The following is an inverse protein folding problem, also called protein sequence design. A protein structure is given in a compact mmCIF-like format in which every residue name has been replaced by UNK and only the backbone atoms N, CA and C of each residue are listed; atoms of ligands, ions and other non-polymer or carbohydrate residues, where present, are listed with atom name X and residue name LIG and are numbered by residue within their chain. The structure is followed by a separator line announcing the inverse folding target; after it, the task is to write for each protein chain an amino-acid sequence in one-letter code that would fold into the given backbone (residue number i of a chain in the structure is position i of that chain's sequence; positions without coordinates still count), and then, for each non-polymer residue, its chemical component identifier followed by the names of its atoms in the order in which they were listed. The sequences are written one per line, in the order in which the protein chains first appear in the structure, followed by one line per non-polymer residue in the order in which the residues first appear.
data_IF_059986911787
#
_entry.id   IF_059986911787
#
_cell.length_a   1.000
_cell.length_b   1.000
_cell.length_c   1.000
_cell.angle_alpha   90.00
_cell.angle_beta   90.00
_cell.angle_gamma   90.00
#
_symmetry.space_group_name_H-M   'P 1'
#
loop_
_entity.id
_entity.type
_entity.pdbx_description
1 polymer ?
#
# COMPACT_ATOMS: atom_id res chain seq x y z
N UNK A 1 4.34 -16.05 31.76
CA UNK A 1 5.01 -15.15 32.08
C UNK A 1 5.28 -14.39 33.38
N UNK A 2 6.12 -14.18 34.50
CA UNK A 2 5.85 -14.08 35.80
C UNK A 2 5.24 -13.31 36.34
N UNK A 3 5.18 -11.79 35.87
CA UNK A 3 4.53 -11.04 35.79
C UNK A 3 3.06 -11.31 35.93
N UNK A 4 2.34 -12.17 34.55
CA UNK A 4 1.17 -12.36 34.56
C UNK A 4 0.59 -13.43 35.77
N UNK A 5 1.15 -14.49 35.83
CA UNK A 5 1.27 -15.28 37.08
C UNK A 5 0.88 -14.42 38.45
N UNK A 6 1.83 -13.43 38.70
CA UNK A 6 1.61 -12.67 40.04
C UNK A 6 0.51 -11.64 39.93
N UNK A 7 0.30 -11.12 39.32
CA UNK A 7 -0.80 -10.55 38.72
C UNK A 7 -2.47 -11.39 38.97
N UNK A 8 -2.58 -12.25 37.78
CA UNK A 8 -3.63 -13.27 38.67
C UNK A 8 -3.91 -13.75 39.84
N UNK A 9 -2.94 -14.24 40.28
CA UNK A 9 -2.53 -14.48 41.87
C UNK A 9 -3.61 -13.47 42.78
N UNK A 10 -2.94 -12.22 42.45
CA UNK A 10 -3.18 -11.16 43.61
C UNK A 10 -4.75 -10.66 43.02
N UNK A 11 -5.43 -11.10 41.96
CA UNK A 11 -6.70 -10.55 41.58
C UNK A 11 -7.60 -11.88 42.11
N UNK A 12 -6.94 -13.05 42.82
CA UNK A 12 -7.81 -14.30 42.56
C UNK A 12 -8.13 -15.05 41.14
N UNK A 13 -7.68 -14.71 40.19
CA UNK A 13 -7.70 -15.32 38.59
C UNK A 13 -7.11 -16.73 38.91
N UNK A 14 -7.87 -17.73 38.38
CA UNK A 14 -7.31 -19.10 37.45
C UNK A 14 -6.50 -18.71 36.02
N UNK A 15 -5.57 -19.05 36.05
CA UNK A 15 -5.14 -18.75 34.12
C UNK A 15 -5.33 -20.02 33.85
N UNK A 16 -6.07 -20.82 33.99
CA UNK A 16 -6.36 -22.16 33.77
C UNK A 16 -7.54 -21.55 32.73
N UNK A 17 -8.77 -20.95 33.56
CA UNK A 17 -10.26 -20.62 32.94
C UNK A 17 -10.02 -19.37 31.84
N UNK A 18 -8.79 -18.87 31.44
CA UNK A 18 -8.81 -18.01 30.46
C UNK A 18 -8.03 -18.02 29.28
N UNK A 19 -8.88 -17.55 27.93
CA UNK A 19 -8.16 -17.91 27.20
C UNK A 19 -7.50 -16.96 26.37
N UNK A 20 -5.92 -17.16 25.97
CA UNK A 20 -4.87 -16.38 26.03
C UNK A 20 -4.93 -15.90 24.61
N UNK A 21 -4.52 -14.46 24.40
CA UNK A 21 -4.79 -13.87 23.24
C UNK A 21 -3.38 -13.54 22.69
N UNK A 22 -2.15 -13.74 23.33
CA UNK A 22 -1.12 -13.89 23.34
C UNK A 22 -0.26 -14.60 21.52
N UNK A 23 0.72 -14.59 21.39
CA UNK A 23 1.34 -14.85 20.05
C UNK A 23 1.35 -16.51 19.45
N UNK A 24 1.15 -17.27 21.02
CA UNK A 24 1.36 -18.35 21.06
C UNK A 24 0.21 -19.29 21.53
N UNK A 25 -0.95 -18.29 21.75
CA UNK A 25 -1.81 -19.28 22.98
C UNK A 25 -1.69 -18.49 24.33
N UNK A 26 -0.42 -17.61 24.59
CA UNK A 26 -0.05 -17.18 26.04
C UNK A 26 -1.23 -16.57 26.71
N UNK A 27 -1.75 -16.20 27.98
CA UNK A 27 -2.39 -15.59 28.53
C UNK A 27 -1.90 -14.23 28.77
N UNK A 28 -2.08 -13.12 28.15
CA UNK A 28 -1.57 -11.67 28.30
C UNK A 28 -2.04 -11.27 29.67
N UNK A 29 -1.22 -9.85 30.01
CA UNK A 29 -1.94 -8.64 31.14
C UNK A 29 -3.19 -8.53 30.82
N UNK A 30 -3.41 -7.89 29.42
CA UNK A 30 -4.75 -7.71 28.90
C UNK A 30 -6.11 -8.69 29.84
N UNK A 31 -5.36 -9.96 28.95
CA UNK A 31 -6.62 -10.84 29.51
C UNK A 31 -6.81 -11.27 30.81
N UNK A 32 -6.06 -11.04 31.60
CA UNK A 32 -6.75 -11.14 33.14
C UNK A 32 -7.00 -9.81 33.68
N UNK A 33 -6.66 -8.39 32.89
CA UNK A 33 -7.44 -7.57 32.74
C UNK A 33 -8.78 -7.35 32.96
N UNK A 34 -9.03 -7.94 31.64
CA UNK A 34 -9.98 -8.07 31.07
C UNK A 34 -11.44 -9.30 31.77
N UNK A 35 -10.58 -9.75 32.25
CA UNK A 35 -11.47 -11.03 33.27
C UNK A 35 -11.59 -10.25 34.59
N UNK A 36 -10.80 -9.30 35.06
CA UNK A 36 -11.14 -8.22 36.25
C UNK A 36 -12.45 -7.19 36.20
N UNK A 37 -12.48 -7.04 34.76
CA UNK A 37 -13.70 -5.89 34.52
C UNK A 37 -14.99 -6.79 33.89
N UNK A 38 -14.94 -8.38 34.22
CA UNK A 38 -16.24 -8.75 33.51
C UNK A 38 -16.75 -8.85 32.16
N UNK A 39 -15.55 -7.99 31.24
CA UNK A 39 -16.52 -7.80 30.10
C UNK A 39 -15.98 -9.45 29.42
N UNK A 40 -17.08 -10.07 28.99
CA UNK A 40 -16.85 -11.28 28.15
C UNK A 40 -16.17 -11.39 27.18
N UNK A 41 -14.54 -11.30 26.87
CA UNK A 41 -13.82 -11.70 25.98
C UNK A 41 -14.39 -12.76 24.68
N UNK A 42 -14.96 -11.78 23.58
CA UNK A 42 -15.68 -13.14 22.55
C UNK A 42 -14.73 -14.07 22.14
N UNK A 43 -15.18 -14.95 22.41
CA UNK A 43 -14.76 -16.15 21.66
C UNK A 43 -13.66 -16.10 20.73
N UNK A 44 -12.40 -16.34 20.99
CA UNK A 44 -11.26 -16.11 19.81
C UNK A 44 -11.79 -17.38 18.97
N UNK A 45 -12.17 -17.20 17.83
CA UNK A 45 -12.49 -17.93 16.65
C UNK A 45 -11.56 -18.96 16.61
N UNK A 46 -10.80 -19.88 17.30
CA UNK A 46 -9.71 -20.62 17.10
C UNK A 46 -10.32 -21.70 15.39
N UNK A 47 -9.52 -20.49 14.40
CA UNK A 47 -9.91 -20.92 13.25
C UNK A 47 -8.84 -21.63 12.98
N UNK A 48 -9.46 -23.25 13.18
CA UNK A 48 -8.21 -24.64 12.82
C UNK A 48 -8.06 -24.78 10.96
N UNK A 49 -8.05 -24.04 10.78
CA UNK A 49 -7.05 -23.29 9.25
C UNK A 49 -6.06 -24.70 9.32
N UNK A 50 -7.17 -25.52 8.56
CA UNK A 50 -6.23 -26.68 8.23
C UNK A 50 -5.30 -26.08 6.76
N UNK A 51 -3.95 -24.85 7.05
CA UNK A 51 -3.61 -24.74 5.94
C UNK A 51 -2.17 -24.56 6.15
N UNK A 52 -1.10 -24.32 5.61
CA UNK A 52 0.23 -23.92 5.76
C UNK A 52 0.19 -21.88 5.70
N UNK A 53 0.78 -21.62 6.88
CA UNK A 53 0.88 -20.39 7.81
C UNK A 53 2.06 -19.89 6.81
N UNK A 54 2.27 -18.67 6.03
CA UNK A 54 3.58 -18.41 5.67
C UNK A 54 3.19 -17.12 6.16
N UNK A 55 4.84 -16.83 6.68
CA UNK A 55 4.49 -15.59 7.23
C UNK A 55 4.96 -14.29 6.33
N UNK A 56 3.82 -13.24 6.41
CA UNK A 56 4.27 -11.99 5.17
C UNK A 56 5.72 -11.12 6.35
N UNK A 57 6.58 -10.37 5.73
CA UNK A 57 7.74 -10.09 6.50
C UNK A 57 8.12 -9.47 5.04
N UNK A 58 9.26 -7.96 5.83
CA UNK A 58 10.06 -7.16 5.04
C UNK A 58 9.14 -6.41 3.96
N UNK A 59 9.76 -6.44 2.55
CA UNK A 59 8.90 -6.00 1.91
C UNK A 59 7.33 -5.90 1.67
N UNK A 60 7.36 -6.85 1.86
CA UNK A 60 5.80 -7.54 1.76
C UNK A 60 4.83 -6.92 2.85
N UNK A 61 5.14 -7.23 4.16
CA UNK A 61 4.80 -6.68 4.87
C UNK A 61 4.36 -4.65 4.94
N UNK A 62 5.63 -4.31 4.49
CA UNK A 62 5.44 -2.96 4.24
C UNK A 62 4.21 -2.33 3.20
N UNK A 63 4.44 -3.30 2.27
CA UNK A 63 3.21 -3.08 0.77
C UNK A 63 1.61 -3.23 1.42
N UNK A 64 1.44 -4.27 1.82
CA UNK A 64 0.43 -4.58 2.57
C UNK A 64 -0.04 -3.43 3.22
N UNK A 65 0.65 -3.28 4.59
CA UNK A 65 0.38 -1.71 5.29
C UNK A 65 0.34 -0.84 4.62
N UNK A 66 0.82 -0.31 3.53
CA UNK A 66 0.31 0.39 2.57
C UNK A 66 -1.06 0.22 1.72
N UNK A 67 -1.29 -0.73 1.19
CA UNK A 67 -2.03 -0.84 0.52
C UNK A 67 -3.47 -0.87 1.19
N UNK A 68 -3.10 -1.32 2.67
CA UNK A 68 -4.60 -1.01 3.39
C UNK A 68 -4.83 0.29 3.95
N UNK A 69 -4.32 0.63 4.46
CA UNK A 69 -3.87 2.59 4.50
C UNK A 69 -4.65 3.32 3.34
N UNK A 70 -4.07 2.83 2.22
CA UNK A 70 -5.11 3.18 1.05
C UNK A 70 -6.11 3.46 0.67
N UNK A 71 -6.37 1.91 0.62
CA UNK A 71 -7.97 1.20 0.28
C UNK A 71 -8.69 1.55 1.31
N UNK A 72 -8.15 2.22 3.11
CA UNK A 72 -9.51 2.47 3.90
C UNK A 72 -9.45 4.20 4.41
N UNK A 73 -8.70 4.60 3.16
CA UNK A 73 -8.42 6.61 3.97
C UNK A 73 -8.93 7.21 2.70
N UNK A 74 -8.22 6.41 0.91
CA UNK A 74 -8.79 7.36 0.55
C UNK A 74 -9.73 6.97 -0.26
N UNK A 75 -10.94 7.75 -0.78
CA UNK A 75 -12.02 7.51 -1.45
C UNK A 75 -11.59 6.97 -2.82
N UNK A 76 -11.98 5.44 -3.49
CA UNK A 76 -11.61 5.35 -4.69
C UNK A 76 -12.56 5.13 -5.56
N UNK A 77 -12.33 5.59 -6.58
CA UNK A 77 -13.55 6.47 -7.90
C UNK A 77 -12.51 4.85 -9.11
N UNK A 78 -12.88 4.20 -10.07
CA UNK A 78 -12.75 3.80 -11.28
C UNK A 78 -13.34 4.65 -12.08
N UNK A 79 -13.00 4.38 -13.28
CA UNK A 79 -12.98 5.09 -14.51
C UNK A 79 -13.03 4.08 -16.00
N UNK A 80 -13.31 4.06 -16.96
CA UNK A 80 -12.46 3.28 -18.07
C UNK A 80 -13.33 4.01 -19.25
N UNK A 81 -12.21 4.08 -19.70
CA UNK A 81 -12.00 4.77 -21.51
C UNK A 81 -11.78 4.28 -22.44
N UNK A 82 -12.29 3.75 -23.97
CA UNK A 82 -11.65 3.27 -25.14
C UNK A 82 -10.98 3.75 -25.68
N UNK A 83 -9.92 3.67 -25.99
CA UNK A 83 -8.82 4.59 -27.16
C UNK A 83 -8.37 3.89 -28.06
N UNK A 84 -8.31 4.26 -29.41
CA UNK A 84 -8.03 3.52 -30.32
C UNK A 84 -6.00 4.55 -30.39
N UNK A 85 -5.82 3.15 -30.03
CA UNK A 85 -4.29 3.39 -30.34
C UNK A 85 -3.71 3.05 -31.62
N UNK A 86 -3.87 3.07 -32.41
CA UNK A 86 -3.46 2.21 -34.03
C UNK A 86 -2.68 3.33 -34.63
N UNK A 87 -2.97 4.71 -34.23
CA UNK A 87 -1.79 5.97 -34.42
C UNK A 87 -0.61 6.08 -33.49
N UNK A 88 -0.69 5.44 -32.12
CA UNK A 88 0.01 5.34 -31.22
C UNK A 88 1.06 4.71 -31.57
N UNK A 89 1.15 3.32 -32.24
CA UNK A 89 1.79 2.09 -32.64
C UNK A 89 2.48 2.23 -33.72
N UNK A 90 1.79 3.13 -34.84
CA UNK A 90 2.23 3.47 -35.70
C UNK A 90 3.21 4.47 -35.65
N UNK A 91 3.64 5.39 -34.87
CA UNK A 91 4.27 6.19 -34.19
C UNK A 91 5.57 5.24 -33.44
N UNK A 92 5.31 4.82 -33.13
CA UNK A 92 6.69 3.90 -31.90
C UNK A 92 7.25 3.02 -33.04
N UNK A 93 6.55 2.78 -34.21
CA UNK A 93 7.35 2.03 -34.90
C UNK A 93 8.43 3.10 -35.79
N UNK A 94 7.82 4.09 -36.52
CA UNK A 94 8.45 4.44 -36.92
C UNK A 94 9.72 5.49 -36.16
N UNK A 95 9.57 5.56 -34.79
CA UNK A 95 10.85 5.92 -33.93
C UNK A 95 11.82 4.99 -33.59
N UNK A 96 10.97 3.48 -33.53
CA UNK A 96 12.03 2.17 -33.58
C UNK A 96 12.83 2.42 -34.99
N UNK A 97 12.76 2.40 -35.89
CA UNK A 97 13.49 2.59 -37.12
C UNK A 97 14.75 3.85 -36.75
N UNK A 98 14.40 4.47 -36.36
CA UNK A 98 15.36 5.95 -35.92
C UNK A 98 15.95 6.01 -34.85
N UNK A 99 15.82 5.66 -33.99
CA UNK A 99 16.48 5.53 -32.43
C UNK A 99 16.89 3.79 -32.21
N UNK A 100 18.49 3.96 -31.99
CA UNK A 100 18.43 2.63 -31.35
C UNK A 100 18.35 2.30 -29.77
N UNK A 101 17.32 3.45 -29.25
CA UNK A 101 16.64 2.59 -28.43
C UNK A 101 15.68 2.01 -27.81
N UNK A 102 15.28 1.34 -26.87
CA UNK A 102 13.94 0.42 -26.99
C UNK A 102 12.77 1.25 -26.75
N UNK A 103 11.92 2.30 -27.66
CA UNK A 103 10.95 2.77 -27.66
C UNK A 103 9.81 1.84 -27.54
N UNK A 104 8.71 1.65 -26.45
CA UNK A 104 7.18 1.01 -26.49
C UNK A 104 6.82 1.86 -26.06
N UNK A 105 5.00 1.07 -26.22
CA UNK A 105 3.76 2.17 -26.11
C UNK A 105 3.90 2.67 -25.16
N UNK A 106 4.14 2.44 -23.75
CA UNK A 106 4.36 2.82 -22.61
C UNK A 106 4.97 4.07 -22.19
N UNK A 107 6.42 4.14 -23.35
CA UNK A 107 7.28 5.52 -23.04
C UNK A 107 5.50 6.69 -23.49
N UNK A 108 4.78 6.68 -25.02
CA UNK A 108 4.03 7.29 -25.18
C UNK A 108 3.15 7.86 -24.37
N UNK A 109 2.44 6.93 -23.98
CA UNK A 109 1.27 6.49 -22.84
C UNK A 109 2.11 7.85 -21.44
N UNK A 110 3.32 7.44 -21.62
CA UNK A 110 3.89 7.57 -19.73
C UNK A 110 4.07 10.04 -20.28
N UNK A 111 4.63 10.47 -21.50
CA UNK A 111 4.60 11.17 -22.24
C UNK A 111 3.20 11.89 -22.01
N UNK A 112 2.28 11.13 -22.42
CA UNK A 112 0.85 12.07 -22.24
C UNK A 112 0.21 12.29 -20.89
N UNK A 113 0.55 11.12 -20.03
CA UNK A 113 0.24 11.39 -18.10
C UNK A 113 1.03 12.46 -17.94
N UNK A 114 1.95 12.66 -18.04
CA UNK A 114 3.21 13.72 -17.55
C UNK A 114 2.55 15.29 -18.38
N UNK A 115 1.92 15.28 -19.46
CA UNK A 115 1.26 16.62 -19.86
C UNK A 115 -0.03 16.65 -19.60
N UNK A 116 -0.59 15.65 -19.49
CA UNK A 116 -1.92 15.75 -18.40
C UNK A 116 -2.09 16.30 -17.44
N UNK A 117 -0.88 15.77 -16.59
CA UNK A 117 -0.54 16.26 -15.38
C UNK A 117 -0.19 17.55 -15.08
N UNK A 118 0.29 17.98 -16.03
CA UNK A 118 0.80 19.68 -16.21
C UNK A 118 -0.40 20.32 -16.16
N UNK A 119 -1.23 19.70 -17.38
CA UNK A 119 -2.40 20.27 -17.59
C UNK A 119 -3.82 20.82 -16.55
N UNK A 120 -3.72 19.55 -15.78
CA UNK A 120 -4.16 19.16 -14.89
C UNK A 120 -3.86 19.50 -13.35
N UNK A 121 -3.35 20.47 -12.91
CA UNK A 121 -1.83 19.77 -11.55
C UNK A 121 -2.62 18.94 -10.33
N UNK A 122 -4.07 19.57 -10.71
CA UNK A 122 -4.95 18.59 -9.26
C UNK A 122 -5.39 17.52 -8.89
N UNK A 123 -4.07 16.69 -10.52
CA UNK A 123 -4.33 15.60 -10.17
C UNK A 123 -2.60 14.82 -9.55
N UNK A 124 -1.88 15.73 -9.79
CA UNK A 124 -0.54 15.80 -9.22
C UNK A 124 -0.44 16.34 -7.96
N UNK A 125 -1.30 15.72 -6.37
CA UNK A 125 -1.58 16.67 -5.43
C UNK A 125 -1.31 15.85 -3.99
N UNK A 126 -1.32 16.29 -2.94
CA UNK A 126 -1.97 15.89 -1.51
C UNK A 126 -2.50 16.38 -0.99
N UNK A 127 -3.30 15.72 -0.05
CA UNK A 127 -4.52 16.12 0.78
C UNK A 127 -3.51 16.13 2.00
N UNK A 128 -3.93 17.58 2.66
CA UNK A 128 -3.39 17.75 4.07
C UNK A 128 -4.41 18.33 4.84
N UNK A 129 -4.36 17.46 6.12
CA UNK A 129 -5.30 17.81 7.18
C UNK A 129 -4.70 19.15 8.34
N UNK A 130 -5.41 19.69 8.38
CA UNK A 130 -5.42 21.13 8.87
C UNK A 130 -5.79 21.50 10.37
N UNK A 131 -5.41 22.33 11.16
CA UNK A 131 -6.57 22.30 12.65
C UNK A 131 -7.86 23.05 12.20
N UNK A 132 -7.97 23.66 11.05
CA UNK A 132 -9.01 24.26 10.44
C UNK A 132 -10.22 23.63 9.64
N UNK A 133 -9.57 22.47 8.95
CA UNK A 133 -10.17 21.80 7.91
C UNK A 133 -9.16 21.30 6.77
N UNK A 134 -9.07 21.41 5.37
CA UNK A 134 -8.08 20.58 4.99
C UNK A 134 -7.77 21.53 3.77
N UNK A 135 -6.13 20.86 3.80
CA UNK A 135 -5.77 21.97 1.78
C UNK A 135 -5.50 20.80 1.16
N UNK A 136 -5.36 21.28 -0.05
CA UNK A 136 -5.05 20.30 -1.26
C UNK A 136 -3.13 21.46 -1.75
N UNK A 137 -2.04 20.43 -1.53
CA UNK A 137 -0.97 20.84 -1.82
C UNK A 137 -0.95 20.14 -3.16
N UNK A 138 -0.52 20.97 -4.20
CA UNK A 138 -0.50 20.81 -5.95
C UNK A 138 1.23 20.61 -5.61
N UNK A 139 1.75 19.94 -6.29
CA UNK A 139 3.30 19.51 -6.34
C UNK A 139 3.71 19.97 -7.96
N UNK A 140 4.95 20.91 -7.81
CA UNK A 140 4.95 21.58 -9.13
C UNK A 140 6.00 20.39 -9.91
N UNK A 141 6.57 19.50 -9.93
CA UNK A 141 7.01 18.49 -10.02
C UNK A 141 6.87 17.31 -9.98
N UNK A 142 6.65 16.08 -11.13
CA UNK A 142 6.17 14.99 -11.41
C UNK A 142 7.13 14.43 -11.20
N UNK A 143 7.08 13.54 -10.38
CA UNK A 143 7.69 12.05 -10.27
C UNK A 143 6.76 10.73 -10.10
N UNK A 144 7.20 10.12 -11.61
CA UNK A 144 6.38 9.00 -12.00
C UNK A 144 6.84 7.97 -11.47
N UNK A 145 6.13 6.76 -10.97
CA UNK A 145 6.65 5.48 -10.64
C UNK A 145 5.86 4.49 -11.36
N UNK A 146 6.96 3.51 -11.68
CA UNK A 146 6.81 2.59 -12.57
C UNK A 146 6.33 1.34 -11.85
N UNK A 147 5.30 0.51 -11.84
CA UNK A 147 4.91 -0.79 -11.22
C UNK A 147 5.67 -2.08 -11.66
N UNK A 148 7.11 -2.65 -11.98
CA UNK A 148 7.77 -3.42 -12.03
C UNK A 148 8.18 -4.48 -11.45
N UNK A 149 7.41 -5.63 -11.85
CA UNK A 149 7.25 -7.17 -11.32
C UNK A 149 9.18 -8.03 -11.55
N UNK A 150 9.67 -8.19 -10.13
CA UNK A 150 11.03 -8.93 -10.43
C UNK A 150 10.65 -10.10 -9.67
N UNK A 151 12.02 -10.85 -9.87
CA UNK A 151 12.24 -11.86 -8.99
C UNK A 151 12.06 -11.56 -7.14
N UNK A 152 12.57 -10.24 -6.82
CA UNK A 152 12.55 -9.83 -5.64
C UNK A 152 11.26 -9.59 -4.72
N UNK A 153 9.62 -9.75 -6.04
CA UNK A 153 8.69 -9.08 -5.94
C UNK A 153 8.48 -7.92 -6.69
N UNK A 154 7.36 -7.25 -6.42
CA UNK A 154 7.16 -5.69 -7.18
C UNK A 154 8.12 -4.34 -6.71
N UNK A 155 8.58 -4.16 -7.52
CA UNK A 155 9.20 -2.69 -7.02
C UNK A 155 8.66 -1.74 -7.94
N UNK A 156 8.66 -0.50 -7.38
CA UNK A 156 8.21 1.13 -8.19
C UNK A 156 9.38 1.73 -7.96
N UNK A 157 10.07 1.49 -9.48
CA UNK A 157 10.98 2.86 -9.65
C UNK A 157 10.53 4.09 -9.96
N UNK A 158 10.98 5.09 -9.27
CA UNK A 158 10.58 6.56 -9.96
C UNK A 158 11.33 7.47 -10.68
N UNK A 159 10.72 8.18 -11.71
CA UNK A 159 11.52 9.07 -12.33
C UNK A 159 11.21 10.06 -12.02
N UNK A 160 12.70 11.01 -11.07
CA UNK A 160 11.98 11.99 -10.89
C UNK A 160 12.38 13.27 -12.11
N UNK A 161 11.39 14.10 -11.29
CA UNK A 161 11.19 15.27 -12.02
C UNK A 161 10.83 15.03 -13.81
N UNK A 162 10.08 14.05 -14.25
CA UNK A 162 9.88 13.74 -15.26
C UNK A 162 9.01 14.52 -16.17
N UNK A 163 8.79 15.79 -15.32
CA UNK A 163 8.10 17.11 -16.52
C UNK A 163 9.09 17.52 -17.27
N UNK A 164 10.36 17.86 -16.09
CA UNK A 164 11.68 18.80 -16.71
C UNK A 164 12.30 18.14 -18.23
N UNK A 165 12.12 16.96 -18.51
CA UNK A 165 12.97 15.70 -19.09
C UNK A 165 12.02 15.41 -20.25
N UNK A 166 12.90 15.21 -21.50
CA UNK A 166 12.48 14.73 -22.73
C UNK A 166 11.71 13.57 -22.44
N UNK A 167 11.04 13.15 -22.72
CA UNK A 167 9.97 11.96 -23.36
C UNK A 167 10.94 10.63 -23.50
N UNK A 168 11.71 10.85 -24.13
CA UNK A 168 12.49 9.85 -24.52
C UNK A 168 13.52 10.01 -23.24
N UNK A 169 13.73 10.32 -22.58
CA UNK A 169 14.52 9.63 -21.21
C UNK A 169 13.81 8.81 -20.62
N UNK A 170 12.63 8.48 -21.16
CA UNK A 170 11.68 7.49 -20.07
C UNK A 170 12.08 5.88 -20.69
N UNK A 171 12.54 6.21 -21.65
CA UNK A 171 12.95 4.69 -22.50
C UNK A 171 13.89 3.49 -21.96
#
# INVERSE_FOLDING_TARGET
KPLVRKLAKDKGIDLSTLVGTGLNGEVTREDVQAAIGGEAVPPSVSHDHAGERIPVRGVQRLMAEAMVASAFTAPHVTEWVEVDMSRTLEVVERMRTRSSERITPFVLVSAALIRAAQKYPRINSSWIDTKDGADVLIHPNIHLGFAADTPKGLLVPVVRNANADNPMALS
#
